data_IF_058041299354
#
_entry.id   IF_058041299354
#
_cell.length_a   1.000
_cell.length_b   1.000
_cell.length_c   1.000
_cell.angle_alpha   90.00
_cell.angle_beta   90.00
_cell.angle_gamma   90.00
#
_symmetry.space_group_name_H-M   'P 1'
#
loop_
_entity.id
_entity.type
_entity.pdbx_description
1 polymer ?
#
# COMPACT_ATOMS: atom_id res chain seq x y z
N UNK A 1 17.91 12.48 22.70
CA UNK A 1 17.18 11.47 22.09
C UNK A 1 18.13 10.39 21.14
N UNK A 2 18.09 9.90 21.17
CA UNK A 2 18.76 8.51 20.51
C UNK A 2 17.66 8.38 19.08
N UNK A 3 18.35 8.42 18.21
CA UNK A 3 17.44 8.09 16.53
C UNK A 3 17.18 6.64 16.81
N UNK A 4 15.91 6.63 17.94
CA UNK A 4 15.41 5.03 17.98
C UNK A 4 14.97 4.13 16.61
N UNK A 5 15.18 4.59 15.59
CA UNK A 5 15.17 3.59 14.49
C UNK A 5 16.00 3.97 13.40
N UNK A 6 16.88 3.06 13.09
CA UNK A 6 17.32 3.24 11.54
C UNK A 6 16.81 4.20 10.31
N UNK A 7 17.48 4.60 9.69
CA UNK A 7 17.15 5.28 8.44
C UNK A 7 16.27 3.93 7.40
N UNK A 8 16.63 2.92 7.65
CA UNK A 8 15.74 1.88 6.69
C UNK A 8 14.81 1.61 7.72
N UNK A 9 14.46 1.54 8.82
CA UNK A 9 13.22 0.81 9.15
C UNK A 9 12.04 2.22 9.01
N UNK A 10 12.00 3.77 9.16
CA UNK A 10 11.64 4.83 8.46
C UNK A 10 11.07 4.48 7.24
N UNK A 11 11.63 4.04 6.35
CA UNK A 11 11.63 3.66 5.20
C UNK A 11 10.36 2.66 5.11
N UNK A 12 10.85 1.61 6.11
CA UNK A 12 9.71 0.49 5.88
C UNK A 12 8.49 1.18 6.81
N UNK A 13 8.38 1.72 7.11
CA UNK A 13 7.41 2.35 8.52
C UNK A 13 6.61 3.16 7.19
N UNK A 14 7.01 4.04 6.96
CA UNK A 14 6.47 4.43 5.07
C UNK A 14 5.96 3.94 4.42
N UNK A 15 6.67 2.93 3.84
CA UNK A 15 5.97 1.66 2.69
C UNK A 15 4.61 1.41 3.57
N UNK A 16 5.12 1.06 4.60
CA UNK A 16 3.58 -0.02 5.10
C UNK A 16 2.26 0.90 5.45
N UNK A 17 2.60 2.76 6.56
CA UNK A 17 1.38 3.66 6.29
C UNK A 17 0.99 3.83 5.01
N UNK A 18 1.93 3.92 3.64
CA UNK A 18 1.39 4.47 2.51
C UNK A 18 0.81 3.30 1.85
N UNK A 19 1.01 1.92 2.06
CA UNK A 19 0.20 0.92 1.46
C UNK A 19 -1.25 0.93 2.06
N UNK A 20 -1.23 1.15 3.50
CA UNK A 20 -2.64 1.48 4.48
C UNK A 20 -3.36 2.33 4.23
N UNK A 21 -2.43 3.39 3.12
CA UNK A 21 -3.42 4.83 3.26
C UNK A 21 -3.72 4.56 1.65
N UNK A 22 -3.56 3.68 0.61
CA UNK A 22 -3.48 3.15 -0.83
C UNK A 22 -4.83 2.31 -0.46
N UNK A 23 -5.07 1.21 0.78
CA UNK A 23 -6.39 0.29 0.89
C UNK A 23 -7.25 1.31 1.07
N UNK A 24 -6.90 1.99 2.08
CA UNK A 24 -8.12 2.77 2.85
C UNK A 24 -8.61 3.66 1.43
N UNK A 25 -8.18 4.37 0.76
CA UNK A 25 -8.51 5.11 -0.50
C UNK A 25 -9.52 3.80 -1.39
N UNK A 26 -8.86 2.50 -1.49
CA UNK A 26 -9.56 1.96 -2.54
C UNK A 26 -10.70 1.39 -2.17
N UNK A 27 -10.85 0.98 -0.48
CA UNK A 27 -11.93 0.99 -0.10
C UNK A 27 -12.84 1.60 0.01
N UNK A 28 -12.77 3.55 -0.12
CA UNK A 28 -13.54 4.05 -0.53
C UNK A 28 -14.61 4.28 -1.72
N UNK A 29 -13.03 4.35 -2.87
CA UNK A 29 -13.06 4.15 -4.40
C UNK A 29 -14.14 3.12 -4.48
N UNK A 30 -13.98 1.76 -3.93
CA UNK A 30 -14.56 0.51 -4.17
C UNK A 30 -16.46 0.63 -3.85
N UNK A 31 -16.59 1.32 -2.48
CA UNK A 31 -17.93 1.51 -1.70
C UNK A 31 -18.78 2.64 -2.41
N UNK A 32 -17.89 3.76 -3.33
CA UNK A 32 -18.41 4.56 -4.49
C UNK A 32 -18.73 4.47 -5.80
N UNK A 33 -18.43 2.30 -6.13
CA UNK A 33 -18.94 1.74 -7.25
C UNK A 33 -17.55 2.70 -8.64
N UNK A 34 -16.33 3.04 -7.73
CA UNK A 34 -15.19 3.51 -8.61
C UNK A 34 -15.25 5.01 -9.03
N UNK A 35 -16.06 5.58 -8.50
CA UNK A 35 -16.41 7.42 -8.79
C UNK A 35 -15.22 8.03 -7.71
N UNK A 36 -14.61 9.02 -8.05
CA UNK A 36 -13.49 9.25 -7.48
C UNK A 36 -14.04 10.47 -6.77
N UNK A 37 -14.89 11.57 -8.11
CA UNK A 37 -15.68 13.00 -7.54
C UNK A 37 -17.02 12.90 -6.91
N UNK A 38 -17.12 11.72 -6.45
CA UNK A 38 -18.64 11.20 -5.89
C UNK A 38 -18.87 12.81 -4.77
N UNK A 39 -19.32 13.86 -4.89
CA UNK A 39 -19.28 15.13 -3.95
C UNK A 39 -20.20 14.78 -2.84
N UNK A 40 -20.82 13.54 -2.77
CA UNK A 40 -21.62 12.81 -1.53
C UNK A 40 -21.84 11.55 -1.65
N UNK A 41 -21.58 10.48 -0.73
CA UNK A 41 -22.02 9.24 -0.45
C UNK A 41 -23.17 8.81 -0.42
N UNK A 42 -24.11 9.85 0.26
CA UNK A 42 -25.41 9.37 0.29
C UNK A 42 -26.00 9.40 -1.15
N UNK A 43 -25.49 10.16 -2.04
CA UNK A 43 -26.22 10.63 -3.84
C UNK A 43 -25.27 9.69 -4.97
N UNK A 44 -24.46 8.32 -4.52
CA UNK A 44 -23.61 7.54 -5.72
C UNK A 44 -25.06 6.82 -6.78
N UNK A 45 -26.06 7.05 -6.16
CA UNK A 45 -27.17 6.13 -6.94
C UNK A 45 -27.74 6.87 -7.92
N UNK A 46 -27.55 8.25 -7.68
CA UNK A 46 -27.88 9.22 -8.43
C UNK A 46 -27.13 9.26 -9.59
N UNK A 47 -25.73 9.03 -9.49
CA UNK A 47 -24.10 9.41 -10.79
C UNK A 47 -24.12 7.85 -10.69
N UNK A 48 -24.69 7.13 -10.35
CA UNK A 48 -24.19 5.83 -10.80
C UNK A 48 -25.23 5.51 -11.97
N UNK A 49 -26.35 6.04 -12.53
CA UNK A 49 -27.43 5.97 -13.59
C UNK A 49 -26.97 7.05 -14.72
N UNK A 50 -26.13 8.33 -14.57
CA UNK A 50 -25.59 9.37 -15.08
C UNK A 50 -24.30 8.72 -16.16
N UNK A 51 -24.70 8.79 -17.36
CA UNK A 51 -23.83 7.98 -18.68
C UNK A 51 -22.66 8.94 -18.64
N UNK A 52 -21.73 9.88 -18.76
CA UNK A 52 -21.21 10.89 -18.30
C UNK A 52 -20.01 10.56 -17.31
N UNK A 53 -20.21 9.45 -16.51
CA UNK A 53 -19.67 9.05 -15.42
C UNK A 53 -18.73 8.28 -15.84
N UNK A 54 -19.25 7.12 -16.84
CA UNK A 54 -18.85 5.79 -17.17
C UNK A 54 -17.00 5.93 -17.22
N UNK A 55 -16.32 6.60 -17.52
CA UNK A 55 -14.84 6.74 -17.64
C UNK A 55 -14.23 6.44 -16.38
N UNK A 56 -14.93 7.76 -15.39
CA UNK A 56 -14.28 7.61 -14.28
C UNK A 56 -14.24 6.38 -13.39
N UNK A 57 -15.56 5.56 -13.60
CA UNK A 57 -16.33 4.59 -12.90
C UNK A 57 -15.11 3.62 -13.34
N UNK A 58 -14.62 3.56 -14.96
CA UNK A 58 -13.69 2.60 -15.28
C UNK A 58 -12.57 2.87 -14.47
N UNK A 59 -11.92 3.97 -14.46
CA UNK A 59 -10.61 4.38 -14.00
C UNK A 59 -10.65 4.10 -12.63
N UNK A 60 -11.75 4.12 -11.64
CA UNK A 60 -11.76 3.70 -10.33
C UNK A 60 -11.84 2.36 -10.06
N UNK A 61 -12.37 1.42 -11.36
CA UNK A 61 -12.38 0.25 -10.75
C UNK A 61 -11.02 -0.50 -11.62
N UNK A 62 -10.29 0.09 -12.31
CA UNK A 62 -9.11 -0.09 -12.46
C UNK A 62 -7.80 0.01 -11.00
N UNK A 63 -8.14 1.25 -10.96
CA UNK A 63 -7.46 1.45 -9.52
C UNK A 63 -7.40 0.45 -8.33
N UNK A 64 -8.87 0.58 -7.75
CA UNK A 64 -9.05 -0.30 -6.91
C UNK A 64 -8.59 -1.65 -7.37
N UNK A 65 -8.90 -2.29 -8.67
CA UNK A 65 -8.25 -3.68 -9.00
C UNK A 65 -6.56 -3.48 -8.79
N UNK A 66 -5.79 -2.62 -9.12
CA UNK A 66 -4.45 -2.22 -8.99
C UNK A 66 -4.12 -2.13 -7.64
N UNK A 67 -4.76 -1.57 -6.86
CA UNK A 67 -4.36 -2.03 -5.57
C UNK A 67 -4.68 -2.68 -4.74
N UNK A 68 -5.46 -3.89 -4.83
CA UNK A 68 -5.96 -4.74 -4.29
C UNK A 68 -4.94 -5.70 -4.78
N UNK A 69 -4.36 -6.24 -6.29
CA UNK A 69 -3.00 -6.79 -7.03
C UNK A 69 -1.88 -6.15 -5.89
N UNK A 70 -1.59 -4.90 -6.32
CA UNK A 70 -0.29 -4.21 -5.92
C UNK A 70 -0.22 -4.43 -4.85
N UNK A 71 -0.96 -3.71 -3.78
CA UNK A 71 -0.76 -4.18 -2.17
C UNK A 71 -0.77 -5.67 -2.11
N UNK A 72 -1.56 -6.49 -2.44
CA UNK A 72 -1.03 -7.90 -2.15
C UNK A 72 0.53 -8.39 -2.68
N UNK A 73 1.04 -8.17 -3.33
CA UNK A 73 2.13 -8.82 -3.68
C UNK A 73 3.23 -7.63 -3.13
N UNK A 74 3.23 -6.68 -3.34
CA UNK A 74 4.16 -5.37 -3.03
C UNK A 74 4.64 -5.69 -1.43
N UNK A 75 3.20 -5.92 -0.50
CA UNK A 75 3.64 -6.01 1.18
C UNK A 75 4.31 -7.05 1.35
N UNK A 76 4.33 -8.56 0.94
CA UNK A 76 5.15 -9.66 1.61
C UNK A 76 5.78 -9.72 0.44
N UNK A 77 5.59 -9.17 -1.02
CA UNK A 77 7.68 -8.45 -1.26
C UNK A 77 8.39 -7.81 -0.18
N UNK A 78 8.38 -6.72 0.15
CA UNK A 78 8.77 -5.75 0.58
C UNK A 78 9.17 -6.45 2.26
N UNK A 79 8.37 -7.55 2.86
CA UNK A 79 8.87 -8.30 4.06
C UNK A 79 9.56 -8.84 4.14
N UNK A 80 9.99 -10.03 2.61
CA UNK A 80 10.52 -10.90 2.13
C UNK A 80 11.63 -10.23 2.29
N UNK A 81 11.89 -9.35 1.28
CA UNK A 81 12.82 -8.65 1.48
C UNK A 81 14.14 -8.07 2.62
N UNK A 82 13.23 -7.79 3.06
CA UNK A 82 13.50 -7.02 4.26
C UNK A 82 14.15 -7.98 5.67
N UNK A 83 13.32 -9.32 5.84
CA UNK A 83 14.15 -10.53 6.26
C UNK A 83 15.45 -10.97 5.57
N UNK A 84 15.30 -11.15 4.18
CA UNK A 84 16.62 -11.92 3.87
C UNK A 84 17.96 -10.53 4.24
N UNK A 85 17.77 -9.62 4.16
CA UNK A 85 18.76 -8.32 4.60
C UNK A 85 19.12 -8.61 5.94
N UNK A 86 18.30 -8.82 6.75
CA UNK A 86 18.57 -9.08 8.18
C UNK A 86 19.38 -9.89 8.72
N UNK A 87 18.74 -11.24 8.21
CA UNK A 87 19.44 -12.50 7.79
C UNK A 87 20.57 -12.87 7.29
N UNK A 88 20.52 -11.77 6.21
CA UNK A 88 22.36 -11.74 5.56
C UNK A 88 23.13 -11.27 6.67
N UNK A 89 22.37 -9.89 7.81
CA UNK A 89 22.93 -9.07 8.22
C UNK A 89 23.90 -9.67 9.41
N UNK A 90 22.85 -10.85 10.07
CA UNK A 90 23.17 -11.44 11.25
C UNK A 90 24.15 -12.21 11.03
N UNK A 91 24.14 -12.51 9.65
CA UNK A 91 25.23 -13.69 9.44
C UNK A 91 26.83 -13.07 9.20
N UNK A 92 26.80 -12.25 8.85
CA UNK A 92 27.83 -11.00 8.72
C UNK A 92 28.90 -10.91 10.02
N UNK A 93 27.67 -10.42 10.85
CA UNK A 93 28.15 -10.66 12.48
C UNK A 93 28.72 -11.72 13.11
N UNK A 94 28.01 -12.53 12.96
CA UNK A 94 28.57 -14.43 13.35
C UNK A 94 29.72 -14.39 13.06
N UNK A 95 30.31 -14.52 11.45
CA UNK A 95 31.32 -14.83 10.85
C UNK A 95 32.48 -13.58 11.44
N UNK A 96 32.34 -12.25 11.63
CA UNK A 96 33.21 -11.58 12.45
C UNK A 96 33.39 -11.91 13.66
N UNK A 97 33.01 -12.12 14.41
CA UNK A 97 32.87 -12.45 15.76
C UNK A 97 33.45 -13.60 16.35
N UNK A 98 33.47 -15.01 15.15
CA UNK A 98 34.33 -16.13 15.07
C UNK A 98 35.62 -16.09 15.11
N UNK A 99 35.96 -14.42 14.09
CA UNK A 99 37.49 -14.50 13.57
C UNK A 99 38.26 -13.44 14.39
N UNK A 100 37.99 -13.26 15.73
CA UNK A 100 38.28 -12.23 16.52
C UNK A 100 38.98 -13.23 18.03
#
# INVERSE_FOLDING_TARGET
MENLFSSKDQVLLFLVIFSLLLLLFAILVDKSNGLFLARNLLDIKSYEISPENKMERQAGKLFVRWVYYGVSVMVPGIVVLYLKIWQSCLLWESVYIENI
#
